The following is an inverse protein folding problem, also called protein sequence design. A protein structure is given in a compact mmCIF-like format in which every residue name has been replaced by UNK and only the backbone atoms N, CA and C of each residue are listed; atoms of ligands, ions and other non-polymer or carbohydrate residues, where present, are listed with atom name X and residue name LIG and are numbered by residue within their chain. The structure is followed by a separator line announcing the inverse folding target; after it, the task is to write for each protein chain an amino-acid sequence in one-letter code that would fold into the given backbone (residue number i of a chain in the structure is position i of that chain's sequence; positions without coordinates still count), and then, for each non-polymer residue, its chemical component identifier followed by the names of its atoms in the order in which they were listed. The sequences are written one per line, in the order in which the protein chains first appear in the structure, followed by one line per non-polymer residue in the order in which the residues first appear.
data_IF_399308146267
#
_entry.id   IF_399308146267
#
_cell.length_a   1.000
_cell.length_b   1.000
_cell.length_c   1.000
_cell.angle_alpha   90.00
_cell.angle_beta   90.00
_cell.angle_gamma   90.00
#
_symmetry.space_group_name_H-M   'P 1'
#
loop_
_entity.id
_entity.type
_entity.pdbx_description
1 polymer ?
#
# COMPACT_ATOMS: atom_id res chain seq x y z
N UNK A 1 -4.83 14.26 -24.69
CA UNK A 1 -4.72 13.82 -23.38
C UNK A 1 -5.49 14.46 -22.07
N UNK A 2 -5.55 16.04 -22.45
CA UNK A 2 -6.34 16.19 -21.87
C UNK A 2 -8.08 15.90 -21.30
N UNK A 3 -8.62 14.99 -22.14
CA UNK A 3 -9.60 14.57 -21.82
C UNK A 3 -9.68 13.14 -20.86
N UNK A 4 -8.67 12.92 -20.91
CA UNK A 4 -8.17 11.46 -19.86
C UNK A 4 -7.76 12.03 -18.52
N UNK A 5 -7.39 12.87 -18.82
CA UNK A 5 -6.64 13.71 -17.26
C UNK A 5 -7.98 14.05 -16.19
N UNK A 6 -8.78 14.76 -17.23
CA UNK A 6 -9.99 15.02 -16.79
C UNK A 6 -10.84 13.77 -15.94
N UNK A 7 -11.34 12.71 -16.84
CA UNK A 7 -12.15 11.67 -16.40
C UNK A 7 -11.43 10.72 -15.14
N UNK A 8 -9.96 10.78 -15.17
CA UNK A 8 -9.03 10.37 -14.09
C UNK A 8 -9.54 11.21 -12.64
N UNK A 9 -9.65 12.51 -13.18
CA UNK A 9 -9.34 13.31 -11.75
C UNK A 9 -11.48 12.80 -11.11
N UNK A 10 -12.17 12.92 -12.39
CA UNK A 10 -13.81 12.72 -11.58
C UNK A 10 -13.44 11.05 -11.50
N UNK A 11 -12.99 10.10 -11.54
CA UNK A 11 -13.20 8.68 -10.93
C UNK A 11 -12.34 8.64 -10.03
N UNK A 12 -11.34 9.41 -9.57
CA UNK A 12 -10.21 9.88 -8.26
C UNK A 12 -11.61 9.96 -7.40
N UNK A 13 -12.20 11.07 -7.65
CA UNK A 13 -13.21 11.44 -6.26
C UNK A 13 -14.35 10.88 -6.09
N UNK A 14 -14.54 9.97 -7.26
CA UNK A 14 -15.89 9.13 -6.78
C UNK A 14 -14.99 8.08 -5.80
N UNK A 15 -13.57 7.24 -6.08
CA UNK A 15 -13.08 6.13 -5.53
C UNK A 15 -13.00 6.92 -4.11
N UNK A 16 -12.96 8.62 -4.28
CA UNK A 16 -12.44 9.07 -2.58
C UNK A 16 -13.73 8.93 -1.46
N UNK A 17 -14.79 9.25 -2.86
CA UNK A 17 -15.95 9.06 -1.92
C UNK A 17 -16.05 7.72 -1.46
N UNK A 18 -16.61 6.71 -2.03
CA UNK A 18 -16.78 5.53 -1.79
C UNK A 18 -16.09 4.93 -0.78
N UNK A 19 -14.62 5.10 -0.91
CA UNK A 19 -13.69 4.93 0.52
C UNK A 19 -14.03 5.42 2.04
N UNK A 20 -14.63 6.59 1.68
CA UNK A 20 -15.43 7.50 2.96
C UNK A 20 -16.65 6.63 3.70
N UNK A 21 -17.24 5.95 2.21
CA UNK A 21 -18.81 5.61 2.85
C UNK A 21 -18.32 4.12 3.08
N UNK A 22 -17.14 3.53 2.85
CA UNK A 22 -16.89 2.42 3.42
C UNK A 22 -16.49 2.24 4.60
N UNK A 23 -15.25 3.59 4.81
CA UNK A 23 -14.62 3.55 6.30
C UNK A 23 -15.83 3.82 7.27
N UNK A 24 -17.04 4.68 7.01
CA UNK A 24 -17.62 5.55 7.79
C UNK A 24 -18.73 4.03 8.91
N UNK A 25 -18.47 3.11 7.78
CA UNK A 25 -19.30 2.39 8.68
C UNK A 25 -18.49 1.54 10.19
N UNK A 26 -17.22 2.00 10.16
CA UNK A 26 -16.08 1.42 11.25
C UNK A 26 -16.49 2.39 12.95
N UNK A 27 -17.17 3.92 12.66
CA UNK A 27 -17.43 4.84 13.55
C UNK A 27 -18.31 4.01 14.75
N UNK A 28 -19.52 3.77 14.42
CA UNK A 28 -20.51 3.39 15.61
C UNK A 28 -19.82 2.30 16.02
N UNK A 29 -19.39 1.18 15.50
CA UNK A 29 -18.61 -0.20 16.46
C UNK A 29 -18.14 -0.09 17.03
N UNK A 30 -16.99 1.42 16.54
CA UNK A 30 -15.59 1.17 17.89
C UNK A 30 -15.91 1.94 18.82
N UNK A 31 -17.16 3.13 18.39
CA UNK A 31 -17.86 3.54 19.73
C UNK A 31 -18.35 3.11 20.72
N UNK A 32 -19.08 2.11 20.68
CA UNK A 32 -19.55 1.01 21.20
C UNK A 32 -18.70 0.26 21.84
N UNK A 33 -17.55 -0.06 20.85
CA UNK A 33 -16.81 -1.39 21.59
C UNK A 33 -15.55 -0.82 22.85
N UNK A 34 -15.73 0.79 22.59
CA UNK A 34 -14.91 1.31 23.72
C UNK A 34 -15.71 1.84 24.84
N UNK A 35 -17.46 1.87 24.73
CA UNK A 35 -18.46 2.03 25.69
C UNK A 35 -18.26 0.94 26.62
N UNK A 36 -18.01 -0.69 25.50
CA UNK A 36 -18.16 -1.68 26.48
C UNK A 36 -16.85 -1.85 26.96
N UNK A 37 -15.85 -1.06 26.69
CA UNK A 37 -14.86 -2.03 27.36
C UNK A 37 -14.65 -0.80 28.76
N UNK A 38 -14.89 0.40 28.78
CA UNK A 38 -15.14 1.46 29.82
C UNK A 38 -15.92 0.63 31.24
N UNK A 39 -16.88 -0.21 30.32
CA UNK A 39 -17.57 -1.17 31.47
C UNK A 39 -17.04 -2.53 32.02
N UNK A 40 -16.57 -2.76 31.44
CA UNK A 40 -15.92 -4.37 31.69
C UNK A 40 -14.68 -4.07 31.78
N UNK A 41 -13.59 -3.42 32.00
CA UNK A 41 -12.61 -3.67 31.96
C UNK A 41 -11.80 -4.09 33.22
N UNK A 42 -12.76 -3.54 34.53
CA UNK A 42 -12.14 -4.22 35.89
C UNK A 42 -12.60 -5.81 35.99
N UNK A 43 -13.81 -5.81 35.71
CA UNK A 43 -14.05 -7.62 35.40
C UNK A 43 -13.30 -8.57 34.55
N UNK A 44 -13.18 -8.17 33.37
CA UNK A 44 -11.98 -8.57 32.47
C UNK A 44 -10.72 -8.93 33.46
N UNK A 45 -9.93 -7.79 33.48
CA UNK A 45 -8.48 -7.64 34.57
C UNK A 45 -8.86 -8.79 35.56
N UNK A 46 -9.65 -8.46 36.35
CA UNK A 46 -9.89 -9.31 37.39
C UNK A 46 -10.15 -10.62 37.08
N UNK A 47 -10.53 -10.87 36.11
CA UNK A 47 -10.33 -12.46 35.36
C UNK A 47 -9.25 -13.25 35.18
N UNK A 48 -8.50 -12.13 34.72
CA UNK A 48 -6.54 -12.44 34.44
C UNK A 48 -5.80 -12.55 35.57
N UNK A 49 -6.09 -11.70 36.51
CA UNK A 49 -4.89 -11.43 37.71
C UNK A 49 -5.54 -12.76 38.81
N UNK A 50 -6.42 -13.45 38.28
CA UNK A 50 -6.87 -14.85 39.50
C UNK A 50 -6.18 -16.12 38.53
N UNK A 51 -5.55 -16.77 39.38
CA UNK A 51 -5.43 -18.70 39.00
C UNK A 51 -6.71 -19.04 39.91
N UNK A 52 -6.94 -20.26 39.81
CA UNK A 52 -7.69 -21.09 40.10
C UNK A 52 -7.21 -21.98 41.43
N UNK A 53 -5.76 -21.91 41.16
CA UNK A 53 -4.85 -22.80 42.49
C UNK A 53 -3.91 -21.70 43.07
N UNK A 54 -5.15 -20.53 43.53
CA UNK A 54 -4.05 -19.70 44.22
C UNK A 54 -2.69 -18.78 43.73
N UNK A 55 -2.56 -18.69 44.41
CA UNK A 55 -1.12 -17.49 44.56
C UNK A 55 0.27 -18.03 44.47
N UNK A 56 0.51 -19.44 44.55
CA UNK A 56 1.69 -20.12 44.54
C UNK A 56 2.50 -19.96 43.73
N UNK A 57 3.57 -19.66 43.37
CA UNK A 57 4.10 -19.29 42.22
C UNK A 57 3.84 -18.31 41.14
N UNK A 58 2.35 -17.63 41.18
CA UNK A 58 1.60 -16.83 40.28
C UNK A 58 2.77 -15.60 39.91
N UNK A 59 3.27 -15.05 41.29
CA UNK A 59 3.72 -14.09 41.18
C UNK A 59 5.03 -13.95 39.93
N UNK A 60 5.52 -15.47 39.74
CA UNK A 60 6.80 -15.24 38.69
C UNK A 60 6.13 -15.12 37.30
N UNK A 61 5.05 -15.83 37.29
CA UNK A 61 3.78 -15.32 35.96
C UNK A 61 3.82 -13.62 35.34
N UNK A 62 3.30 -13.31 37.02
CA UNK A 62 2.93 -12.00 36.28
C UNK A 62 3.70 -10.66 36.11
N UNK A 63 5.46 -11.47 37.13
CA UNK A 63 6.23 -10.87 36.88
C UNK A 63 6.60 -10.99 35.08
N UNK A 64 6.73 -11.97 34.72
CA UNK A 64 6.98 -11.97 33.62
C UNK A 64 5.92 -11.48 32.40
N UNK A 65 4.38 -11.64 32.69
CA UNK A 65 3.61 -10.55 32.13
C UNK A 65 4.31 -9.17 31.97
N UNK A 66 4.79 -8.62 33.51
CA UNK A 66 4.89 -6.85 33.15
C UNK A 66 6.33 -7.11 32.69
N UNK A 67 7.01 -8.05 32.62
CA UNK A 67 8.82 -7.56 31.94
C UNK A 67 8.17 -7.83 30.33
N UNK A 68 7.18 -8.39 30.01
CA UNK A 68 7.00 -8.88 28.54
C UNK A 68 5.45 -7.81 28.47
N UNK A 69 5.45 -6.89 29.01
CA UNK A 69 4.54 -5.63 28.65
C UNK A 69 3.23 -5.95 28.43
N UNK A 70 2.69 -6.90 29.44
CA UNK A 70 1.49 -7.16 29.61
C UNK A 70 1.34 -8.85 28.78
N UNK A 71 1.75 -9.17 28.61
CA UNK A 71 1.70 -10.53 27.22
C UNK A 71 2.83 -11.57 28.12
N UNK A 72 2.09 -12.76 28.33
CA UNK A 72 3.01 -14.12 28.66
C UNK A 72 2.32 -15.25 28.18
N UNK A 73 3.52 -15.86 27.18
CA UNK A 73 2.94 -16.93 26.57
C UNK A 73 3.83 -18.14 27.23
N UNK A 74 3.43 -19.56 27.20
CA UNK A 74 3.92 -20.44 27.73
C UNK A 74 3.68 -21.83 26.81
N UNK A 75 4.40 -22.76 27.26
CA UNK A 75 3.78 -24.13 26.22
C UNK A 75 2.80 -24.66 27.26
N UNK A 76 2.81 -25.07 28.82
CA UNK A 76 2.45 -25.23 29.69
C UNK A 76 1.38 -24.63 30.33
N UNK A 77 1.38 -23.33 30.28
CA UNK A 77 0.50 -22.15 31.27
C UNK A 77 -0.21 -22.31 29.91
N UNK A 78 -1.42 -21.14 30.19
CA UNK A 78 -2.55 -20.43 29.34
C UNK A 78 -1.90 -19.09 29.20
N UNK A 79 -1.84 -19.02 27.62
CA UNK A 79 -1.54 -17.23 27.80
C UNK A 79 -2.34 -16.18 28.18
N UNK A 80 -1.75 -15.22 28.91
CA UNK A 80 -2.00 -14.06 29.59
C UNK A 80 -1.98 -13.18 28.30
N UNK A 81 -2.71 -11.96 28.13
CA UNK A 81 -3.03 -11.12 27.21
C UNK A 81 -3.52 -9.65 27.88
N UNK A 82 -2.95 -8.86 29.08
CA UNK A 82 -3.89 -7.82 29.86
C UNK A 82 -4.33 -6.56 28.42
N UNK A 83 -3.20 -6.79 27.64
CA UNK A 83 -3.84 -5.69 26.90
C UNK A 83 -4.67 -6.15 25.61
N UNK A 84 -4.82 -7.42 25.26
CA UNK A 84 -5.94 -8.08 24.01
C UNK A 84 -7.29 -8.33 24.89
N UNK A 85 -7.12 -8.69 26.49
CA UNK A 85 -8.38 -9.15 27.09
C UNK A 85 -9.06 -7.92 27.62
N UNK A 86 -8.56 -7.20 27.89
CA UNK A 86 -9.16 -5.90 28.07
C UNK A 86 -9.67 -4.63 26.96
N UNK A 87 -8.95 -4.78 25.57
CA UNK A 87 -9.01 -4.85 24.21
C UNK A 87 -10.58 -5.14 23.64
N UNK A 88 -10.59 -6.78 23.69
CA UNK A 88 -11.48 -7.70 23.38
C UNK A 88 -12.97 -6.71 22.85
N UNK A 89 -13.55 -6.13 24.24
CA UNK A 89 -14.89 -6.01 24.08
C UNK A 89 -15.17 -4.84 22.93
N UNK A 90 -13.98 -4.24 22.14
CA UNK A 90 -13.84 -3.64 21.25
C UNK A 90 -13.85 -4.42 19.46
N UNK A 91 -13.35 -5.19 19.98
CA UNK A 91 -13.01 -6.44 18.58
C UNK A 91 -14.13 -7.39 18.34
N UNK A 92 -15.07 -7.53 19.99
CA UNK A 92 -16.25 -8.38 19.36
C UNK A 92 -17.03 -7.32 18.76
N UNK A 93 -17.35 -6.00 18.68
CA UNK A 93 -18.05 -4.98 18.10
C UNK A 93 -17.50 -5.05 16.73
N UNK A 94 -15.99 -4.55 16.55
CA UNK A 94 -15.62 -4.13 15.05
C UNK A 94 -15.96 -5.50 14.05
N UNK A 95 -15.57 -6.37 14.96
CA UNK A 95 -14.98 -8.02 14.02
C UNK A 95 -16.14 -7.90 12.65
N UNK A 96 -17.28 -7.89 12.85
CA UNK A 96 -18.45 -8.61 12.29
C UNK A 96 -18.17 -7.37 11.35
N UNK A 97 -17.83 -5.71 11.19
CA UNK A 97 -17.58 -4.57 10.08
C UNK A 97 -16.33 -4.92 9.66
N UNK A 98 -15.26 -4.95 9.94
CA UNK A 98 -13.62 -4.97 9.55
C UNK A 98 -13.50 -6.37 8.61
N UNK A 99 -13.81 -7.07 8.74
CA UNK A 99 -13.76 -7.73 7.67
C UNK A 99 -14.74 -7.80 6.69
N UNK A 100 -15.78 -7.41 6.78
CA UNK A 100 -16.40 -7.05 5.49
C UNK A 100 -15.54 -5.61 4.72
N UNK A 101 -15.27 -4.70 5.37
CA UNK A 101 -14.92 -3.79 4.47
C UNK A 101 -13.68 -4.03 3.47
N UNK A 102 -12.49 -5.27 3.94
CA UNK A 102 -11.76 -5.19 3.39
C UNK A 102 -11.88 -7.29 2.13
N UNK A 103 -13.19 -7.60 2.37
CA UNK A 103 -13.42 -8.56 1.87
C UNK A 103 -13.18 -8.28 0.09
N UNK A 104 -12.56 -9.60 -0.56
CA UNK A 104 -13.00 -9.23 -1.41
C UNK A 104 -14.26 -10.68 -2.41
N UNK A 105 -14.46 -9.82 -3.58
CA UNK A 105 -15.17 -10.72 -4.22
C UNK A 105 -17.10 -10.65 -3.80
N UNK A 106 -17.31 -9.77 -2.61
CA UNK A 106 -18.34 -9.92 -2.23
C UNK A 106 -18.67 -8.26 -2.69
N UNK A 107 -20.24 -8.16 -3.35
CA UNK A 107 -20.68 -6.65 -4.16
C UNK A 107 -21.43 -6.31 -2.94
N UNK A 108 -21.33 -6.31 -1.53
CA UNK A 108 -21.69 -5.22 -0.65
C UNK A 108 -21.09 -4.15 -1.08
N UNK A 109 -22.31 -2.79 -0.70
CA UNK A 109 -21.53 -1.74 -1.14
C UNK A 109 -20.48 -1.07 0.22
N UNK A 110 -20.45 -1.74 1.64
CA UNK A 110 -19.37 -2.05 2.43
C UNK A 110 -17.96 -2.40 1.76
N UNK A 111 -17.59 -2.72 1.06
CA UNK A 111 -16.34 -3.50 0.79
C UNK A 111 -15.51 -2.56 -0.14
N UNK A 112 -14.44 -2.08 -0.24
CA UNK A 112 -13.58 -1.53 -0.68
C UNK A 112 -12.91 -2.28 -2.09
N UNK A 113 -12.65 -3.12 -1.88
CA UNK A 113 -12.05 -4.39 -3.07
C UNK A 113 -12.79 -3.84 -4.34
N UNK A 114 -14.17 -4.24 -4.60
CA UNK A 114 -15.18 -3.96 -5.55
C UNK A 114 -15.07 -2.21 -5.89
N UNK A 115 -14.80 -1.51 -4.94
CA UNK A 115 -14.69 -0.20 -5.66
C UNK A 115 -13.46 0.32 -6.60
N UNK A 116 -12.13 -0.38 -6.16
CA UNK A 116 -11.18 -0.66 -6.70
C UNK A 116 -11.15 -1.20 -8.29
N UNK A 117 -11.80 -2.14 -7.99
CA UNK A 117 -12.29 -3.18 -9.51
C UNK A 117 -12.97 -2.76 -10.05
N UNK A 118 -14.07 -1.56 -9.67
CA UNK A 118 -14.70 -1.12 -10.61
C UNK A 118 -13.53 0.51 -11.31
N UNK A 119 -13.05 1.25 -10.24
CA UNK A 119 -12.05 2.02 -10.88
C UNK A 119 -10.91 1.69 -11.66
N UNK A 120 -10.48 0.16 -11.74
CA UNK A 120 -9.80 -0.14 -12.47
C UNK A 120 -10.27 -0.42 -14.02
N UNK A 121 -11.55 -1.35 -13.87
CA UNK A 121 -12.00 -1.43 -14.99
C UNK A 121 -12.63 -0.33 -15.98
N UNK A 122 -12.95 0.85 -15.00
CA UNK A 122 -13.35 2.48 -15.65
C UNK A 122 -12.00 2.53 -16.38
N UNK A 123 -10.68 3.18 -15.82
CA UNK A 123 -9.84 3.02 -16.84
C UNK A 123 -9.46 2.29 -17.83
N UNK A 124 -9.44 0.88 -17.98
CA UNK A 124 -9.09 0.06 -18.76
C UNK A 124 -9.90 0.49 -20.05
N UNK A 125 -11.37 0.58 -19.77
CA UNK A 125 -12.47 1.15 -20.72
C UNK A 125 -12.11 2.13 -21.07
N UNK A 126 -11.93 3.55 -20.43
CA UNK A 126 -11.76 4.48 -21.20
C UNK A 126 -10.42 4.65 -22.02
N UNK A 127 -9.15 4.32 -21.88
CA UNK A 127 -8.44 3.94 -22.57
C UNK A 127 -8.43 3.33 -23.97
N UNK A 128 -8.90 2.30 -23.40
CA UNK A 128 -9.42 1.42 -24.80
C UNK A 128 -10.43 2.20 -25.95
N UNK A 129 -11.06 3.51 -25.47
CA UNK A 129 -12.33 3.85 -26.43
C UNK A 129 -11.33 4.58 -26.78
N UNK A 130 -10.36 6.03 -26.27
CA UNK A 130 -9.53 6.66 -26.33
C UNK A 130 -8.27 5.62 -27.40
N UNK A 131 -7.66 5.01 -27.42
CA UNK A 131 -7.12 4.00 -28.32
C UNK A 131 -7.75 3.48 -29.47
N UNK A 132 -9.06 3.33 -29.35
CA UNK A 132 -9.94 2.75 -30.68
C UNK A 132 -10.56 4.48 -31.50
N UNK A 133 -10.88 5.37 -31.05
CA UNK A 133 -10.53 6.62 -31.64
C UNK A 133 -9.51 7.57 -32.55
N UNK A 134 -8.51 6.63 -31.37
CA UNK A 134 -7.05 7.71 -31.90
C UNK A 134 -6.30 6.46 -33.17
N UNK A 135 -7.27 5.49 -33.63
CA UNK A 135 -6.51 4.73 -34.47
C UNK A 135 -5.30 3.86 -34.36
N UNK A 136 -5.36 3.71 -32.51
CA UNK A 136 -4.04 2.48 -32.71
C UNK A 136 -4.00 1.91 -32.74
N UNK A 137 -4.76 1.21 -34.05
CA UNK A 137 -4.37 -0.01 -34.91
C UNK A 137 -3.12 -0.69 -35.42
N UNK A 138 -1.88 0.88 -35.63
CA UNK A 138 -0.29 0.42 -35.50
C UNK A 138 0.06 0.88 -34.59
N UNK A 139 -0.28 1.64 -33.28
CA UNK A 139 0.77 2.18 -31.98
C UNK A 139 0.38 1.28 -31.18
N UNK A 140 0.59 -0.25 -31.48
CA UNK A 140 0.48 -1.22 -30.57
C UNK A 140 1.32 -0.97 -29.17
N UNK A 141 2.14 -0.58 -28.62
CA UNK A 141 3.12 -0.34 -28.29
C UNK A 141 2.29 0.52 -26.92
N UNK A 142 1.94 1.70 -26.88
CA UNK A 142 1.51 2.75 -26.37
C UNK A 142 0.18 2.30 -25.50
N UNK A 143 -0.59 1.31 -26.11
CA UNK A 143 -2.11 1.07 -25.65
C UNK A 143 -1.78 -0.67 -24.90
N UNK A 144 -0.37 -1.33 -24.84
CA UNK A 144 0.45 -2.63 -24.30
C UNK A 144 0.80 -1.38 -23.15
N UNK A 145 1.42 -0.57 -23.21
CA UNK A 145 2.31 0.24 -22.27
C UNK A 145 1.29 0.44 -21.05
N UNK A 146 0.64 1.31 -21.65
CA UNK A 146 -1.16 1.93 -20.83
C UNK A 146 -1.46 0.88 -20.40
N UNK A 147 -2.13 -0.30 -20.98
CA UNK A 147 -2.67 -1.32 -20.04
C UNK A 147 -1.99 -2.38 -18.61
N UNK A 148 -0.70 -2.37 -19.52
CA UNK A 148 0.55 -3.14 -18.37
C UNK A 148 0.52 -1.99 -17.13
N UNK A 149 0.77 -0.71 -17.51
CA UNK A 149 0.95 0.22 -16.08
C UNK A 149 -0.22 0.36 -15.26
N UNK A 150 -1.44 0.76 -15.85
CA UNK A 150 -2.76 0.36 -15.02
C UNK A 150 -2.99 -0.34 -14.33
N UNK A 151 -2.24 -1.92 -14.78
CA UNK A 151 -2.51 -3.03 -14.18
C UNK A 151 -1.48 -3.11 -13.05
N UNK A 152 0.02 -2.77 -13.19
CA UNK A 152 1.01 -2.53 -12.01
C UNK A 152 0.78 -1.77 -11.16
N UNK A 153 0.02 -0.30 -10.99
CA UNK A 153 -0.46 0.58 -9.77
C UNK A 153 -1.20 -0.13 -9.44
N UNK A 154 -2.15 -0.89 -9.78
CA UNK A 154 -3.44 -1.30 -9.34
C UNK A 154 -2.71 -1.86 -8.18
N UNK A 155 -2.16 -3.83 -8.96
CA UNK A 155 -1.59 -4.31 -7.99
C UNK A 155 -0.65 -4.13 -7.17
N UNK A 156 0.33 -2.80 -7.17
CA UNK A 156 0.60 -2.16 -6.39
C UNK A 156 -0.05 -1.40 -5.43
N UNK A 157 -1.29 -0.88 -5.84
CA UNK A 157 -2.32 -1.07 -4.81
C UNK A 157 -3.09 -1.07 -3.53
N UNK A 158 -3.54 -2.49 -4.10
CA UNK A 158 -3.81 -3.90 -3.43
C UNK A 158 -3.23 -3.99 -2.51
N UNK A 159 -1.98 -4.50 -2.57
CA UNK A 159 -0.67 -4.95 -1.87
C UNK A 159 -0.17 -3.49 -0.70
N UNK A 160 -0.47 -2.40 -0.57
CA UNK A 160 -0.20 -1.29 -0.26
C UNK A 160 -1.67 -1.55 0.85
N UNK A 161 -2.68 -1.45 0.68
CA UNK A 161 -4.54 -1.67 1.50
C UNK A 161 -3.85 -3.18 2.23
N UNK A 162 -3.53 -3.90 2.25
CA UNK A 162 -3.33 -5.38 2.33
C UNK A 162 -2.52 -5.23 4.13
N UNK A 163 -1.23 -4.75 3.58
CA UNK A 163 -0.27 -4.19 4.53
C UNK A 163 -0.82 -2.68 5.34
N UNK A 164 -1.87 -2.06 5.41
CA UNK A 164 -1.90 -1.40 5.78
C UNK A 164 -3.24 -1.93 6.95
N UNK A 165 -3.99 -2.57 6.54
CA UNK A 165 -5.24 -3.21 6.85
C UNK A 165 -4.67 -4.09 8.24
N UNK A 166 -3.60 -4.69 7.96
CA UNK A 166 -3.21 -5.39 9.49
C UNK A 166 -2.56 -4.39 10.75
N UNK A 167 -2.09 -3.31 10.26
CA UNK A 167 -1.59 -2.32 10.87
C UNK A 167 -3.06 -1.36 11.97
N UNK A 168 -3.98 -0.88 10.59
CA UNK A 168 -5.06 -0.76 11.62
C UNK A 168 -5.59 -1.34 12.89
N UNK A 169 -6.06 -3.03 12.47
CA UNK A 169 -6.31 -3.80 13.20
C UNK A 169 -5.57 -4.15 14.28
N UNK A 170 -4.12 -3.75 14.43
CA UNK A 170 -3.68 -3.96 15.39
C UNK A 170 -3.24 -2.46 16.37
N UNK A 171 -3.60 -1.88 16.04
CA UNK A 171 -3.43 -0.14 16.23
C UNK A 171 -3.86 -0.23 17.51
N UNK A 172 -5.67 -0.75 17.75
CA UNK A 172 -5.98 -0.81 19.27
C UNK A 172 -5.33 -1.83 20.30
N UNK A 173 -4.54 -2.54 20.42
CA UNK A 173 -4.20 -2.97 21.04
C UNK A 173 -2.72 -2.49 21.49
N UNK A 174 -2.01 -2.40 20.18
CA UNK A 174 -0.98 -1.63 20.03
C UNK A 174 -1.20 0.04 20.73
N UNK A 175 -1.92 0.72 21.01
CA UNK A 175 -2.17 1.83 21.77
C UNK A 175 -2.38 2.00 22.91
N UNK A 176 -2.98 0.62 23.67
CA UNK A 176 -3.81 0.27 24.86
C UNK A 176 -2.07 -0.15 25.61
N UNK A 177 -1.21 -0.96 24.32
CA UNK A 177 -0.80 -1.46 25.41
C UNK A 177 0.69 -0.07 25.69
N UNK A 178 1.15 0.68 24.99
CA UNK A 178 1.62 1.97 24.90
C UNK A 178 1.19 2.60 26.20
N UNK A 179 0.16 2.76 26.17
CA UNK A 179 -0.46 3.48 27.69
C UNK A 179 -0.59 2.94 29.21
N UNK A 180 -0.57 1.64 28.80
CA UNK A 180 0.07 0.46 30.29
C UNK A 180 1.12 0.49 30.46
N UNK A 181 2.46 0.48 29.44
CA UNK A 181 3.61 0.55 29.69
C UNK A 181 4.40 0.99 31.31
N UNK A 182 4.46 2.06 31.22
CA UNK A 182 4.77 2.14 32.61
C UNK A 182 3.95 1.25 33.79
N UNK A 183 2.90 1.33 33.94
CA UNK A 183 2.37 0.21 34.52
C UNK A 183 2.75 -1.08 34.93
N UNK A 184 3.43 -1.55 34.03
CA UNK A 184 3.75 -2.87 33.70
C UNK A 184 5.52 -2.92 34.26
N UNK A 185 5.80 -1.75 34.09
CA UNK A 185 7.12 -1.41 34.44
C UNK A 185 7.31 -1.16 35.88
N UNK A 186 6.54 -0.48 36.39
CA UNK A 186 6.09 -0.53 37.66
C UNK A 186 6.09 -1.80 38.27
N UNK A 187 5.08 -2.68 38.37
CA UNK A 187 4.73 -3.82 38.34
C UNK A 187 5.79 -4.33 38.38
N UNK A 188 6.43 -4.64 37.39
CA UNK A 188 7.46 -5.78 36.97
C UNK A 188 8.74 -5.93 38.20
N UNK A 189 8.88 -4.46 38.91
CA UNK A 189 10.32 -4.28 40.01
C UNK A 189 9.81 -4.60 41.25
N UNK A 190 8.52 -4.91 41.19
CA UNK A 190 7.97 -5.43 42.66
C UNK A 190 8.82 -6.74 43.64
N UNK A 191 9.23 -6.70 44.56
CA UNK A 191 10.22 -8.33 44.76
C UNK A 191 9.60 -8.11 46.34
N UNK A 192 9.66 -9.36 47.02
CA UNK A 192 9.74 -9.35 48.72
C UNK A 192 7.98 -10.29 48.62
N UNK A 193 7.82 -10.07 50.15
CA UNK A 193 6.81 -10.62 50.88
C UNK A 193 5.38 -9.97 50.22
N UNK A 194 4.74 -10.52 49.88
CA UNK A 194 3.24 -10.46 49.59
C UNK A 194 3.36 -9.46 47.80
N UNK A 195 4.77 -9.71 47.57
CA UNK A 195 4.58 -8.95 45.79
C UNK A 195 3.47 -9.46 44.91
N UNK A 196 3.17 -10.82 44.98
CA UNK A 196 1.98 -10.80 44.25
C UNK A 196 0.58 -10.17 43.84
N UNK A 197 0.32 -9.84 45.59
CA UNK A 197 -0.88 -8.84 46.19
C UNK A 197 -0.85 -7.25 45.19
N UNK A 198 0.68 -7.31 45.52
CA UNK A 198 0.91 -5.36 45.18
C UNK A 198 1.08 -5.44 43.61
N UNK A 199 1.54 -6.50 42.89
CA UNK A 199 1.38 -6.17 41.50
C UNK A 199 0.54 -6.33 40.93
N UNK A 200 -1.20 -7.11 42.00
CA UNK A 200 -2.05 -6.75 40.85
C UNK A 200 -2.60 -5.55 41.32
N UNK A 201 -2.26 -4.80 42.65
CA UNK A 201 -2.82 -3.46 42.68
C UNK A 201 -2.07 -2.80 41.86
N UNK A 202 -0.50 -2.85 41.65
CA UNK A 202 -0.64 -1.55 40.80
C UNK A 202 -0.84 -1.82 39.58
N UNK A 203 -1.34 -2.82 38.99
CA UNK A 203 -1.81 -3.49 37.46
C UNK A 203 -3.14 -2.68 37.61
N UNK A 204 -4.09 -2.78 38.69
CA UNK A 204 -5.36 -2.70 38.58
C UNK A 204 -5.44 -0.51 38.70
N UNK A 205 -4.89 -0.59 39.71
CA UNK A 205 -4.46 1.22 39.34
C UNK A 205 -3.84 2.17 38.15
N UNK A 206 -2.89 1.19 37.64
CA UNK A 206 -2.60 1.91 36.37
C UNK A 206 -3.15 1.64 35.42
N UNK A 207 -4.51 0.62 35.30
CA UNK A 207 -5.29 0.46 34.43
C UNK A 207 -6.71 1.54 34.86
N UNK A 208 -7.30 1.71 36.84
CA UNK A 208 -7.79 2.24 36.69
C UNK A 208 -7.59 3.69 36.14
N UNK A 209 -6.51 4.48 36.49
CA UNK A 209 -5.63 5.78 36.11
C UNK A 209 -6.07 5.90 34.28
N UNK A 210 -5.66 5.03 33.72
CA UNK A 210 -4.71 5.22 32.46
C UNK A 210 -6.90 4.77 31.62
N UNK A 211 -7.93 4.44 32.39
CA UNK A 211 -8.98 4.60 31.90
C UNK A 211 -10.23 5.72 32.01
N UNK A 212 -9.63 6.44 33.46
CA UNK A 212 -10.04 7.51 33.40
C UNK A 212 -9.35 8.71 32.69
N UNK A 213 -8.25 8.42 31.95
CA UNK A 213 -7.22 9.53 31.17
C UNK A 213 -7.36 9.34 29.73
N UNK A 214 -8.84 8.40 29.60
CA UNK A 214 -9.28 8.27 28.26
C UNK A 214 -8.37 6.94 27.02
N UNK A 215 -7.99 5.76 27.79
CA UNK A 215 -7.00 5.54 26.97
C UNK A 215 -8.07 4.37 25.82
N UNK A 216 -9.00 4.13 25.89
CA UNK A 216 -9.72 3.27 25.01
C UNK A 216 -9.68 4.55 24.23
N UNK A 217 -10.99 5.58 24.27
CA UNK A 217 -10.90 6.93 23.03
C UNK A 217 -9.53 6.99 22.39
N UNK A 218 -8.49 7.20 23.25
CA UNK A 218 -7.26 7.61 22.39
C UNK A 218 -7.00 6.11 21.66
N UNK A 219 -7.29 4.96 22.14
CA UNK A 219 -6.94 4.20 21.01
C UNK A 219 -7.94 4.21 19.51
N UNK A 220 -9.41 4.54 19.99
CA UNK A 220 -10.28 4.91 19.20
C UNK A 220 -9.85 5.51 18.19
N UNK A 221 -9.42 6.80 18.77
CA UNK A 221 -8.52 8.00 17.52
C UNK A 221 -7.65 7.45 16.64
N UNK A 222 -6.89 6.27 17.42
CA UNK A 222 -5.64 5.96 16.48
C UNK A 222 -5.91 5.15 15.54
N UNK A 223 -7.08 4.23 16.02
CA UNK A 223 -7.55 3.36 14.66
C UNK A 223 -8.16 4.49 13.53
N UNK A 224 -9.24 5.32 14.14
CA UNK A 224 -9.76 6.29 12.97
C UNK A 224 -8.68 6.72 12.20
N UNK A 225 -7.55 7.65 13.07
CA UNK A 225 -6.17 7.97 12.15
C UNK A 225 -5.78 7.18 11.22
N UNK A 226 -5.49 5.82 11.63
CA UNK A 226 -5.38 4.97 10.41
C UNK A 226 -5.85 4.51 9.02
N UNK A 227 -7.31 5.07 9.24
CA UNK A 227 -8.61 4.36 7.95
C UNK A 227 -7.93 5.95 7.68
N UNK A 228 -8.18 6.99 7.99
CA UNK A 228 -7.59 8.24 7.00
C UNK A 228 -5.91 8.65 6.63
N UNK A 229 -5.28 7.98 7.52
CA UNK A 229 -4.26 7.30 6.52
C UNK A 229 -3.90 6.67 5.52
N UNK A 230 -4.78 5.42 5.48
CA UNK A 230 -5.16 4.79 4.20
C UNK A 230 -5.74 5.42 3.23
N UNK A 231 -6.90 6.28 3.59
CA UNK A 231 -7.69 6.59 2.27
C UNK A 231 -6.62 7.94 1.74
N UNK A 232 -5.84 8.84 2.34
CA UNK A 232 -5.06 9.51 1.91
C UNK A 232 -4.00 8.88 1.31
N UNK A 233 -3.11 7.89 1.67
CA UNK A 233 -2.20 7.02 0.78
C UNK A 233 -3.00 6.06 -0.08
N UNK A 234 -4.14 5.54 -0.50
CA UNK A 234 -4.93 5.25 -1.68
C UNK A 234 -4.96 6.13 -2.68
N UNK A 235 -5.56 7.78 -1.85
CA UNK A 235 -5.44 8.75 -3.04
C UNK A 235 -4.50 9.26 -3.84
N UNK A 236 -3.56 9.44 -3.04
CA UNK A 236 -2.09 9.89 -3.48
C UNK A 236 -1.61 8.93 -4.01
N UNK A 237 -1.54 7.78 -3.97
CA UNK A 237 -0.88 6.54 -5.04
C UNK A 237 -1.50 6.43 -5.93
N UNK A 238 -2.75 6.51 -6.10
CA UNK A 238 -3.24 6.27 -7.57
C UNK A 238 -2.79 7.89 -8.19
N UNK A 239 -3.13 9.18 -7.84
CA UNK A 239 -3.21 10.25 -8.45
C UNK A 239 -1.20 10.47 -8.85
N UNK A 240 -0.42 9.84 -7.73
CA UNK A 240 1.01 10.67 -8.59
C UNK A 240 1.33 9.09 -9.93
N UNK A 241 0.88 7.97 -9.27
CA UNK A 241 1.31 7.18 -10.49
C UNK A 241 0.80 7.08 -11.92
N UNK A 242 -0.52 7.66 -11.86
CA UNK A 242 -1.41 7.94 -13.10
C UNK A 242 -0.90 9.14 -13.54
N UNK A 243 -0.68 10.12 -12.68
CA UNK A 243 0.17 11.39 -13.54
C UNK A 243 1.74 11.08 -13.75
N UNK A 244 2.04 10.51 -13.43
CA UNK A 244 3.48 9.99 -13.85
C UNK A 244 3.22 9.41 -15.32
N UNK A 245 2.31 7.97 -15.13
CA UNK A 245 1.87 7.23 -16.29
C UNK A 245 1.63 8.17 -17.63
N UNK A 246 0.64 9.48 -17.47
CA UNK A 246 0.35 9.79 -18.29
C UNK A 246 1.27 11.22 -18.76
N UNK A 247 2.34 11.24 -18.11
CA UNK A 247 3.05 12.00 -18.48
C UNK A 247 4.36 11.43 -18.99
N UNK A 248 4.73 10.38 -19.04
CA UNK A 248 5.56 9.40 -19.79
C UNK A 248 5.32 8.81 -21.20
N UNK A 249 3.59 8.58 -21.15
CA UNK A 249 2.73 8.44 -22.56
C UNK A 249 2.50 9.67 -23.56
N UNK A 250 2.82 10.96 -23.18
CA UNK A 250 2.45 11.95 -23.57
C UNK A 250 3.99 12.67 -24.53
N UNK A 251 4.78 12.18 -23.31
CA UNK A 251 6.72 12.40 -23.64
C UNK A 251 7.23 12.05 -24.69
N UNK A 252 6.69 10.65 -25.69
CA UNK A 252 6.64 9.92 -26.69
C UNK A 252 6.84 10.73 -27.99
N UNK A 253 6.69 11.85 -27.70
CA UNK A 253 6.78 13.24 -28.96
C UNK A 253 8.55 13.76 -29.01
N UNK A 254 8.76 13.93 -27.88
CA UNK A 254 9.82 15.00 -27.14
C UNK A 254 10.98 14.01 -26.18
N UNK A 255 11.65 13.15 -26.99
CA UNK A 255 13.64 13.36 -26.19
C UNK A 255 13.48 12.29 -25.08
N UNK A 256 12.46 12.14 -24.16
CA UNK A 256 12.88 11.64 -22.98
C UNK A 256 13.18 10.69 -22.63
N UNK A 257 13.25 9.66 -23.86
CA UNK A 257 13.54 8.59 -23.93
C UNK A 257 15.41 8.53 -23.97
N UNK A 258 15.58 9.91 -24.24
CA UNK A 258 17.73 10.27 -24.42
C UNK A 258 17.80 10.46 -22.81
N UNK A 259 17.04 10.74 -21.49
CA UNK A 259 17.28 11.07 -20.83
C UNK A 259 16.58 9.97 -19.56
N UNK A 260 15.94 8.91 -19.48
CA UNK A 260 16.33 7.34 -19.04
C UNK A 260 17.23 6.61 -18.80
N UNK A 261 18.11 7.12 -17.82
CA UNK A 261 19.37 6.42 -17.01
C UNK A 261 19.44 5.26 -17.48
N UNK A 262 18.26 4.58 -17.61
CA UNK A 262 18.34 2.73 -17.88
C UNK A 262 19.04 2.31 -19.67
N UNK A 263 18.10 3.18 -20.15
CA UNK A 263 18.56 3.22 -21.84
C UNK A 263 19.18 4.03 -22.53
N UNK A 264 19.68 5.03 -21.37
CA UNK A 264 20.80 6.39 -22.19
C UNK A 264 21.76 5.82 -23.32
N UNK A 265 22.28 4.82 -22.73
CA UNK A 265 23.81 4.51 -23.36
C UNK A 265 23.33 3.74 -24.54
N UNK A 266 22.45 2.68 -24.70
CA UNK A 266 21.85 1.79 -25.88
C UNK A 266 21.10 2.78 -26.51
N UNK A 267 20.67 3.65 -26.54
CA UNK A 267 20.00 5.31 -27.36
C UNK A 267 20.77 5.75 -27.69
N UNK A 268 22.28 5.85 -27.29
CA UNK A 268 23.67 6.68 -27.57
C UNK A 268 24.04 5.64 -28.45
N UNK A 269 24.23 4.34 -28.34
CA UNK A 269 24.81 3.35 -29.48
C UNK A 269 23.86 3.66 -30.57
N UNK A 270 22.49 3.47 -30.63
CA UNK A 270 21.86 3.47 -31.76
C UNK A 270 22.25 4.16 -32.62
N UNK A 271 22.03 5.67 -32.27
CA UNK A 271 22.14 6.88 -33.06
C UNK A 271 23.63 6.99 -33.72
N UNK A 272 24.67 6.49 -32.84
CA UNK A 272 25.48 6.27 -33.77
C UNK A 272 26.32 5.20 -34.82
N UNK A 273 25.47 3.85 -34.97
CA UNK A 273 25.25 3.45 -35.70
C UNK A 273 24.23 3.96 -36.26
N UNK A 274 23.20 4.19 -36.30
CA UNK A 274 22.45 4.90 -37.45
C UNK A 274 23.20 6.21 -38.19
N UNK A 275 23.87 6.60 -37.75
CA UNK A 275 25.09 7.71 -38.36
C UNK A 275 25.67 7.28 -39.18
N UNK A 276 26.46 6.36 -38.61
CA UNK A 276 27.56 5.43 -39.86
C UNK A 276 27.18 4.83 -40.68
N UNK A 277 25.73 4.76 -40.18
CA UNK A 277 24.95 3.62 -41.58
C UNK A 277 24.67 4.35 -42.52
N UNK A 278 23.83 5.51 -42.35
CA UNK A 278 23.73 6.11 -43.59
C UNK A 278 25.12 7.23 -44.16
N UNK A 279 26.16 7.32 -43.56
CA UNK A 279 27.30 7.81 -43.68
C UNK A 279 27.87 6.88 -45.13
N UNK A 280 27.80 5.47 -44.84
CA UNK A 280 28.05 4.21 -45.57
C UNK A 280 27.82 4.06 -46.68
N UNK A 281 25.83 4.37 -46.95
CA UNK A 281 25.47 3.68 -47.81
C UNK A 281 25.21 5.27 -48.73
N UNK A 282 25.60 6.94 -48.12
CA UNK A 282 25.50 7.89 -49.08
C UNK A 282 26.86 7.57 -49.79
N UNK A 283 28.60 7.14 -49.22
CA UNK A 283 29.58 6.96 -49.85
C UNK A 283 29.11 6.00 -50.90
N UNK A 284 28.86 5.01 -50.59
CA UNK A 284 27.93 4.10 -51.36
C UNK A 284 27.70 4.22 -52.63
N UNK A 285 26.73 5.28 -52.84
CA UNK A 285 26.14 6.23 -53.74
C UNK A 285 26.95 6.63 -55.23
N UNK A 286 27.88 7.73 -54.08
CA UNK A 286 28.79 8.16 -54.63
C UNK A 286 30.09 7.21 -54.91
N UNK A 287 30.63 6.49 -54.80
CA UNK A 287 31.49 5.23 -55.01
C UNK A 287 31.12 5.24 -56.52
N UNK A 288 29.60 4.73 -56.45
CA UNK A 288 28.79 4.43 -57.84
C UNK A 288 28.80 4.99 -58.95
N UNK A 289 28.64 6.41 -58.73
CA UNK A 289 28.44 7.38 -59.21
C UNK A 289 29.75 7.64 -59.81
N UNK A 290 30.82 8.03 -59.11
CA UNK A 290 31.95 8.17 -60.22
C UNK A 290 32.82 6.80 -60.40
N UNK A 291 31.96 5.22 -60.10
CA UNK A 291 32.91 4.56 -60.92
C UNK A 291 31.90 4.40 -62.52
N UNK A 292 30.54 4.88 -62.44
CA UNK A 292 30.01 5.11 -63.78
C UNK A 292 30.25 6.33 -64.67
N UNK A 293 31.14 7.21 -64.01
CA UNK A 293 31.36 8.46 -64.66
C UNK A 293 32.98 8.51 -65.02
N UNK A 294 33.37 7.39 -64.53
CA UNK A 294 34.86 7.01 -65.11
C UNK A 294 34.78 5.92 -66.28
N UNK A 295 33.74 5.18 -66.33
CA UNK A 295 33.59 4.19 -67.28
C UNK A 295 33.16 5.19 -68.47
N UNK A 296 32.45 6.41 -68.65
CA UNK A 296 31.75 7.24 -69.73
C UNK A 296 32.74 8.01 -70.39
N UNK A 297 33.97 8.06 -69.44
CA UNK A 297 35.24 8.90 -69.64
C UNK A 297 36.38 7.95 -70.26
N UNK A 298 36.26 7.29 -70.54
CA UNK A 298 37.73 5.79 -70.50
C UNK A 298 37.20 6.51 -72.55
N UNK A 299 38.48 6.31 -73.11
CA UNK A 299 38.56 6.35 -74.47
C UNK A 299 38.69 5.09 -75.22
N UNK A 300 36.96 4.67 -76.24
CA UNK A 300 37.31 3.53 -77.07
C UNK A 300 38.52 3.38 -77.72
N UNK A 301 39.20 2.50 -77.59
CA UNK A 301 40.36 1.82 -78.57
C UNK A 301 39.40 2.01 -79.62
N UNK A 302 39.67 2.74 -81.22
CA UNK A 302 39.30 2.35 -82.35
C UNK A 302 40.07 1.20 -82.85
N UNK A 303 39.53 0.21 -82.70
CA UNK A 303 40.26 -1.11 -83.82
C UNK A 303 40.70 -0.86 -85.15
N UNK A 304 41.71 -1.21 -85.55
CA UNK A 304 42.65 -0.69 -86.87
C UNK A 304 41.36 -1.27 -88.22
N UNK A 305 41.74 -0.39 -88.94
CA UNK A 305 40.11 -0.62 -89.96
C UNK A 305 40.65 -2.06 -90.72
N UNK A 306 40.08 -3.25 -91.20
CA UNK A 306 40.03 -4.53 -92.24
C UNK A 306 40.03 -4.02 -93.33
N UNK A 307 41.89 -4.29 -93.99
CA UNK A 307 41.40 -4.52 -95.68
C UNK A 307 41.76 -6.34 -95.49
#
# INVERSE_FOLDING_TARGET
MSGLRRFVEEKIQLLEKAIDQCFAHIAQPLQEGVRNARTSYRRILGACLVRSRGNQGFHQTLKAVCLKNGIYASRTLARIDLNEAITQPIYDRIDPVFGGIFRVGTSSGSALMPHIDAFKHSLQEKMTEIGIRNGWKYDSYKKSFLIQEISAILGGLEGHILRKKRRIYESLTSSVQNDLKPCYEEAGQITGKKACERMKDVIRRGVDRQVAEGMFERAQERMQHQFQQLKHGITEKVKGSIATMLTLASSQGDGLYKELADVKSEYKEMEKLHRSLREVAENAVLRRGMQEFLLRMSPSKAGPPKT
#
